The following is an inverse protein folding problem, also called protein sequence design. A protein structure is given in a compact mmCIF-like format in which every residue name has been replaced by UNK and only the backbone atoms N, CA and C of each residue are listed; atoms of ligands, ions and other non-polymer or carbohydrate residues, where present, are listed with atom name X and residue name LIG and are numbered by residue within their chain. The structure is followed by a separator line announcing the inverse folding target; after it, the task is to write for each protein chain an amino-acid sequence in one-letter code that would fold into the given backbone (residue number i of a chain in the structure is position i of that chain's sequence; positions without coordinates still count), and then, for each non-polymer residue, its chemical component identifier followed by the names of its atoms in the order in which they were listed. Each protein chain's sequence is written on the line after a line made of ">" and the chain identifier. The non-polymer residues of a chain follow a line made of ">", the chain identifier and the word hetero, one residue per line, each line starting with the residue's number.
data_IF_032844292186
#
_entry.id   IF_032844292186
#
_cell.length_a   1.000
_cell.length_b   1.000
_cell.length_c   1.000
_cell.angle_alpha   90.00
_cell.angle_beta   90.00
_cell.angle_gamma   90.00
#
_symmetry.space_group_name_H-M   'P 1'
#
loop_
_entity.id
_entity.type
_entity.pdbx_description
1 polymer ?
#
# COMPACT_ATOMS: atom_id res chain seq x y z
N UNK A 1 -8.17 -10.29 -17.79
CA UNK A 1 -9.25 -9.91 -18.30
C UNK A 1 -10.56 -9.15 -17.63
N UNK A 2 -11.22 -8.42 -17.58
CA UNK A 2 -12.13 -7.78 -17.03
C UNK A 2 -13.47 -8.95 -16.40
N UNK A 3 -13.49 -10.18 -16.78
CA UNK A 3 -14.02 -11.27 -16.16
C UNK A 3 -13.46 -11.50 -15.12
N UNK A 4 -12.77 -11.72 -14.99
CA UNK A 4 -11.63 -11.99 -13.01
C UNK A 4 -11.20 -11.04 -12.37
N UNK A 5 -11.40 -9.92 -12.93
CA UNK A 5 -10.63 -8.95 -12.20
C UNK A 5 -11.09 -8.61 -10.82
N UNK A 6 -12.73 -8.48 -10.69
CA UNK A 6 -13.47 -9.12 -9.31
C UNK A 6 -12.92 -9.95 -8.34
N UNK A 7 -12.68 -11.00 -8.57
CA UNK A 7 -11.83 -12.09 -8.21
C UNK A 7 -10.80 -11.74 -7.87
N UNK A 8 -9.59 -11.65 -8.25
CA UNK A 8 -8.22 -11.12 -8.47
C UNK A 8 -8.38 -10.13 -7.32
N UNK A 9 -9.35 -8.95 -7.11
CA UNK A 9 -9.23 -7.80 -6.24
C UNK A 9 -9.34 -8.38 -4.88
N UNK A 10 -10.13 -9.12 -5.14
CA UNK A 10 -10.55 -9.79 -3.63
C UNK A 10 -9.46 -10.62 -2.87
N UNK A 11 -9.26 -11.74 -3.74
CA UNK A 11 -7.92 -12.38 -3.00
C UNK A 11 -6.67 -11.58 -2.50
N UNK A 12 -6.81 -10.79 -3.92
CA UNK A 12 -5.22 -9.52 -3.54
C UNK A 12 -5.77 -8.80 -2.14
N UNK A 13 -6.72 -8.77 -2.04
CA UNK A 13 -7.14 -7.42 -0.77
C UNK A 13 -6.92 -8.27 0.38
N UNK A 14 -7.29 -9.65 0.72
CA UNK A 14 -7.22 -10.54 1.73
C UNK A 14 -6.10 -11.19 1.89
N UNK A 15 -5.06 -11.02 0.65
CA UNK A 15 -3.65 -11.18 1.43
C UNK A 15 -2.72 -9.97 1.58
N UNK A 16 -3.16 -9.46 1.27
CA UNK A 16 -2.55 -8.02 1.47
C UNK A 16 -2.76 -7.25 3.09
N UNK A 17 -4.11 -7.58 3.66
CA UNK A 17 -4.96 -7.30 4.88
C UNK A 17 -4.28 -8.27 5.73
N UNK A 18 -4.23 -10.05 5.45
CA UNK A 18 -3.66 -10.65 6.27
C UNK A 18 -2.59 -11.18 6.23
N UNK A 19 -1.74 -11.00 5.18
CA UNK A 19 -0.23 -11.74 5.17
C UNK A 19 0.88 -10.72 5.32
N UNK A 20 0.36 -9.77 4.80
CA UNK A 20 1.69 -8.01 4.78
C UNK A 20 1.38 -7.36 5.56
N UNK A 21 2.00 -8.01 7.16
CA UNK A 21 2.48 -7.28 8.17
C UNK A 21 3.25 -5.98 7.87
N UNK A 22 3.02 -4.95 7.90
CA UNK A 22 4.15 -3.63 8.25
C UNK A 22 4.44 -3.33 9.43
N UNK A 23 5.56 -3.52 9.68
CA UNK A 23 5.62 -2.79 11.49
C UNK A 23 7.22 -2.97 11.66
N UNK A 24 7.95 -2.41 12.66
CA UNK A 24 8.85 -2.60 12.69
C UNK A 24 10.26 -3.41 12.78
N UNK A 25 11.32 -3.85 11.75
CA UNK A 25 12.24 -5.09 11.60
C UNK A 25 12.32 -5.87 12.84
N UNK A 26 11.95 -5.51 14.13
CA UNK A 26 12.37 -6.33 15.52
C UNK A 26 11.44 -7.45 15.66
N UNK A 27 10.22 -7.19 14.91
CA UNK A 27 8.84 -8.26 15.41
C UNK A 27 9.17 -9.31 14.21
N UNK A 28 9.08 -10.47 14.63
CA UNK A 28 9.74 -12.10 13.77
C UNK A 28 8.37 -11.97 12.39
N UNK A 29 6.91 -11.28 12.80
CA UNK A 29 6.28 -11.79 11.84
C UNK A 29 6.04 -10.89 10.68
N UNK A 30 6.52 -9.85 10.95
CA UNK A 30 6.85 -8.05 9.87
C UNK A 30 7.19 -8.86 8.58
N UNK A 31 6.04 -8.70 7.55
CA UNK A 31 6.40 -9.01 6.20
C UNK A 31 7.18 -7.96 5.87
N UNK A 32 7.10 -6.72 5.92
CA UNK A 32 7.94 -5.29 5.52
C UNK A 32 7.61 -4.51 6.14
N UNK A 33 9.25 -3.50 6.41
CA UNK A 33 9.03 -2.10 7.16
C UNK A 33 9.10 -0.88 6.58
N UNK A 34 9.46 0.40 6.94
CA UNK A 34 9.49 1.26 7.04
C UNK A 34 10.56 1.70 5.50
N UNK A 35 9.77 2.79 4.99
CA UNK A 35 11.33 3.05 4.01
C UNK A 35 12.48 3.79 4.22
N UNK A 36 13.06 4.21 3.26
CA UNK A 36 14.75 4.16 3.96
C UNK A 36 14.74 5.54 4.75
N UNK A 37 14.02 6.68 4.05
CA UNK A 37 14.15 8.00 3.92
C UNK A 37 13.02 8.92 3.40
N UNK A 38 12.70 9.90 4.71
CA UNK A 38 12.09 10.87 4.79
C UNK A 38 11.42 11.57 2.47
N UNK A 39 12.81 11.54 2.00
CA UNK A 39 12.86 11.72 0.35
C UNK A 39 11.79 10.00 -0.46
N UNK A 40 11.95 9.27 0.24
CA UNK A 40 11.23 8.08 -0.83
C UNK A 40 10.03 7.83 -0.09
N UNK A 41 9.56 8.55 1.02
CA UNK A 41 8.18 8.52 1.68
C UNK A 41 7.52 9.66 1.29
N UNK A 42 8.14 10.37 1.04
CA UNK A 42 7.47 11.73 0.00
C UNK A 42 6.72 11.68 -0.78
N UNK A 43 8.17 11.28 -2.09
CA UNK A 43 8.08 10.48 -3.49
C UNK A 43 6.67 9.31 -3.33
N UNK A 44 6.41 8.20 -2.50
CA UNK A 44 5.55 7.07 -2.73
C UNK A 44 4.46 7.82 -2.27
N UNK A 45 4.21 8.73 -1.36
CA UNK A 45 3.19 9.59 -0.88
C UNK A 45 2.55 10.46 -2.20
N UNK A 46 3.00 11.17 -2.71
CA UNK A 46 2.81 11.69 -3.88
C UNK A 46 2.26 10.91 -5.27
N UNK A 47 2.70 9.84 -5.29
CA UNK A 47 2.14 9.34 -6.42
C UNK A 47 0.73 8.10 -5.55
N UNK A 48 0.42 7.99 -4.51
CA UNK A 48 -0.64 7.60 -3.49
C UNK A 48 -1.86 9.15 -3.44
N UNK A 49 -1.33 10.14 -3.37
CA UNK A 49 -2.15 11.16 -3.34
C UNK A 49 -2.45 11.24 -4.88
N UNK A 50 -1.20 11.22 -6.11
CA UNK A 50 -2.07 11.53 -7.40
C UNK A 50 -2.97 11.04 -7.87
N UNK A 51 -3.06 9.52 -7.32
CA UNK A 51 -4.26 8.47 -7.96
C UNK A 51 -4.87 8.55 -7.00
N UNK A 52 -5.36 8.83 -5.55
CA UNK A 52 -6.89 9.49 -5.28
C UNK A 52 -7.29 10.55 -5.64
N UNK A 53 -6.81 11.68 -6.50
CA UNK A 53 -7.26 12.58 -6.62
C UNK A 53 -7.51 12.43 -8.63
N UNK A 54 -6.30 11.71 -9.30
CA UNK A 54 -7.01 11.28 -10.72
C UNK A 54 -8.14 10.88 -10.59
N UNK A 55 -9.25 10.79 -11.67
CA UNK A 55 -10.52 10.49 -11.80
C UNK A 55 -10.41 9.27 -13.26
N UNK A 56 -9.05 8.56 -13.53
CA UNK A 56 -9.04 7.62 -14.10
C UNK A 56 -8.10 6.71 -13.63
N UNK A 57 -8.17 6.33 -12.17
CA UNK A 57 -7.56 5.82 -11.30
C UNK A 57 -8.62 5.25 -9.59
N UNK A 58 -8.32 4.28 -9.68
CA UNK A 58 -9.31 3.57 -8.25
C UNK A 58 -8.27 3.10 -7.25
N UNK A 59 -7.76 3.64 -5.75
CA UNK A 59 -7.30 2.98 -5.15
C UNK A 59 -8.36 2.16 -4.69
N UNK A 60 -7.73 0.51 -4.52
CA UNK A 60 -8.62 -0.44 -4.41
C UNK A 60 -8.21 -1.24 -2.55
N UNK A 61 -7.31 -0.89 -2.35
CA UNK A 61 -6.91 -1.17 -0.78
C UNK A 61 -5.65 -0.36 -0.39
N UNK A 62 -5.36 0.01 0.74
CA UNK A 62 -4.26 0.86 1.48
C UNK A 62 -4.34 2.26 1.22
N UNK A 63 -3.26 2.54 0.56
CA UNK A 63 -3.30 4.22 0.72
C UNK A 63 -2.87 4.85 1.66
N UNK A 64 -3.15 4.21 2.72
CA UNK A 64 -2.49 4.85 4.55
C UNK A 64 -0.79 5.06 4.41
N UNK A 65 -0.15 6.46 4.75
CA UNK A 65 0.93 6.62 4.99
C UNK A 65 0.88 7.19 6.30
N UNK A 66 1.58 6.87 6.93
CA UNK A 66 2.46 7.41 8.31
C UNK A 66 4.03 7.50 8.85
N UNK A 67 4.49 8.51 9.11
CA UNK A 67 5.58 9.09 9.01
C UNK A 67 6.02 9.45 10.65
N UNK A 68 4.92 9.32 11.96
CA UNK A 68 5.53 9.55 13.03
C UNK A 68 6.27 8.80 13.70
N UNK A 69 6.47 7.36 13.40
CA UNK A 69 7.54 6.79 14.28
C UNK A 69 8.79 6.22 13.25
N UNK A 70 8.18 5.72 12.14
CA UNK A 70 8.97 5.81 11.30
C UNK A 70 8.44 5.91 9.47
N UNK A 71 8.83 5.54 8.08
CA UNK A 71 8.48 6.45 7.12
C UNK A 71 7.53 4.78 6.50
N UNK A 72 6.11 4.59 7.14
CA UNK A 72 5.74 3.37 6.76
C UNK A 72 4.86 3.38 5.62
N UNK A 73 4.92 2.95 5.34
CA UNK A 73 3.55 2.71 3.62
C UNK A 73 3.10 1.82 3.85
N UNK A 74 1.76 1.70 3.76
CA UNK A 74 0.62 0.71 3.70
C UNK A 74 0.96 0.27 2.07
N UNK A 75 0.51 -1.22 1.85
CA UNK A 75 0.46 -2.36 0.69
C UNK A 75 -0.64 -1.44 0.01
N UNK A 76 -0.11 -1.05 -1.52
CA UNK A 76 -1.22 0.30 -1.82
C UNK A 76 -1.80 -0.62 -3.10
N UNK A 77 -3.02 -1.09 -3.18
CA UNK A 77 -3.20 -1.54 -5.28
C UNK A 77 -4.29 -0.39 -5.36
N UNK A 78 -4.00 -0.22 -6.21
CA UNK A 78 -4.55 0.48 -7.72
C UNK A 78 -4.97 0.04 -9.56
N UNK A 79 -6.57 0.11 -9.31
CA UNK A 79 -6.43 0.14 -10.88
C UNK A 79 -6.34 1.25 -11.56
N UNK A 80 -5.92 0.98 -12.99
CA UNK A 80 -5.92 1.99 -13.70
C UNK A 80 -6.86 1.94 -15.15
#
# INVERSE_FOLDING_TARGET
>A
PRSLSNEFYSQMKTIMEKQLRIDTPLKFDTFTSAVIDRNSFNRIRMYIDYARKSSSTKIIFGGECNDSVGFYIQPTLIET
#
